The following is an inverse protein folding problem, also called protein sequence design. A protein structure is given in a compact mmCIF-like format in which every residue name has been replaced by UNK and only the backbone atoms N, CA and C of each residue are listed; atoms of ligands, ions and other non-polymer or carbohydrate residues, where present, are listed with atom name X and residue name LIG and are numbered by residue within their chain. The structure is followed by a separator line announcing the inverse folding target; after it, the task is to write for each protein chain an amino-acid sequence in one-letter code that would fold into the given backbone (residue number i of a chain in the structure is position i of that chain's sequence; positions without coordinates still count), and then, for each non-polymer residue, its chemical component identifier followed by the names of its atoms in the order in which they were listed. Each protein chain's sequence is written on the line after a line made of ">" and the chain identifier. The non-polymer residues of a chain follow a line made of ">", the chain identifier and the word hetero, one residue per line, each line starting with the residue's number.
data_IF_450377331863
#
_entry.id   IF_450377331863
#
_cell.length_a   1.000
_cell.length_b   1.000
_cell.length_c   1.000
_cell.angle_alpha   90.00
_cell.angle_beta   90.00
_cell.angle_gamma   90.00
#
_symmetry.space_group_name_H-M   'P 1'
#
loop_
_entity.id
_entity.type
_entity.pdbx_description
1 polymer ?
#
# COMPACT_ATOMS: atom_id res chain seq x y z
N UNK A 1 33.61 33.54 -25.30
CA UNK A 1 33.29 32.32 -25.15
C UNK A 1 32.55 32.12 -23.68
N UNK A 2 31.12 32.45 -23.65
CA UNK A 2 30.52 32.14 -22.42
C UNK A 2 30.10 30.62 -21.89
N UNK A 3 30.30 29.88 -21.62
CA UNK A 3 30.38 28.40 -21.67
C UNK A 3 28.79 27.94 -20.98
N UNK A 4 28.20 27.30 -21.92
CA UNK A 4 26.71 27.01 -22.23
C UNK A 4 26.58 25.65 -20.36
N UNK A 5 25.71 26.15 -19.53
CA UNK A 5 24.45 25.24 -18.92
C UNK A 5 25.26 23.87 -18.11
N UNK A 6 24.87 23.96 -16.63
CA UNK A 6 24.42 22.70 -15.92
C UNK A 6 23.17 22.51 -15.57
N UNK A 7 22.14 22.92 -16.05
CA UNK A 7 20.73 22.97 -15.39
C UNK A 7 21.00 21.45 -14.12
N UNK A 8 20.59 21.82 -12.74
CA UNK A 8 20.83 21.12 -12.01
C UNK A 8 19.57 20.45 -12.19
N UNK A 9 19.74 19.03 -12.12
CA UNK A 9 18.30 17.82 -11.89
C UNK A 9 18.37 17.88 -10.45
N UNK A 10 17.88 18.93 -9.84
CA UNK A 10 17.25 18.84 -8.25
C UNK A 10 15.81 19.83 -8.54
N UNK A 11 14.91 19.92 -9.12
CA UNK A 11 13.61 20.06 -9.44
C UNK A 11 12.54 18.22 -9.60
N UNK A 12 13.02 17.54 -8.52
CA UNK A 12 12.38 16.43 -8.69
C UNK A 12 10.93 16.81 -7.50
N UNK A 13 9.93 17.66 -8.21
CA UNK A 13 9.06 18.04 -7.86
C UNK A 13 8.20 17.02 -6.78
N UNK A 14 8.60 16.37 -5.49
CA UNK A 14 7.90 16.02 -4.40
C UNK A 14 6.32 16.35 -4.86
N UNK A 15 5.40 15.71 -5.76
CA UNK A 15 4.22 15.37 -5.70
C UNK A 15 3.90 15.17 -3.84
N UNK A 16 3.35 15.59 -3.06
CA UNK A 16 2.97 15.67 -1.79
C UNK A 16 2.43 13.79 -1.46
N UNK A 17 3.77 13.32 -1.14
CA UNK A 17 3.73 11.56 -0.97
C UNK A 17 2.16 11.57 0.28
N UNK A 18 2.48 12.47 1.06
CA UNK A 18 1.27 13.00 2.47
C UNK A 18 -0.35 12.87 1.54
N UNK A 19 -0.38 13.12 -0.05
CA UNK A 19 -1.60 13.13 -0.18
C UNK A 19 -2.00 11.36 -1.16
N UNK A 20 -1.11 10.94 -1.45
CA UNK A 20 -1.34 9.87 -2.00
C UNK A 20 -1.38 8.52 -0.60
N UNK A 21 -0.98 9.11 0.57
CA UNK A 21 -1.03 8.55 1.82
C UNK A 21 -2.30 8.45 2.67
N UNK A 22 -2.24 9.80 2.27
CA UNK A 22 -3.84 9.90 2.80
C UNK A 22 -4.79 9.40 2.09
N UNK A 23 -4.99 9.08 0.52
CA UNK A 23 -5.84 8.57 -0.15
C UNK A 23 -6.06 7.11 0.41
N UNK A 24 -4.72 6.13 0.42
CA UNK A 24 -4.59 5.09 0.88
C UNK A 24 -5.18 5.01 2.41
N UNK A 25 -4.93 5.87 3.42
CA UNK A 25 -5.46 5.49 4.18
C UNK A 25 -6.93 5.70 4.70
N UNK A 26 -7.57 6.59 3.32
CA UNK A 26 -8.79 6.44 3.34
C UNK A 26 -9.57 5.57 2.49
N UNK A 27 -8.71 4.93 1.52
CA UNK A 27 -9.37 4.04 0.98
C UNK A 27 -9.37 2.63 2.09
N UNK A 28 -8.34 2.10 2.65
CA UNK A 28 -8.27 1.40 3.89
C UNK A 28 -9.42 1.47 4.49
N UNK A 29 -9.63 2.47 4.80
CA UNK A 29 -10.84 2.59 6.09
C UNK A 29 -12.31 2.22 5.38
N UNK A 30 -12.23 2.62 4.43
CA UNK A 30 -13.52 2.60 3.22
C UNK A 30 -13.40 0.75 2.80
N UNK A 31 -12.28 0.21 2.50
CA UNK A 31 -12.40 -1.05 2.45
C UNK A 31 -12.83 -2.06 4.14
N UNK A 32 -12.20 -1.76 4.85
CA UNK A 32 -12.60 -2.80 6.29
C UNK A 32 -14.34 -2.47 6.40
N UNK A 33 -14.43 -0.78 6.24
CA UNK A 33 -16.06 -0.67 6.46
C UNK A 33 -17.17 -1.38 5.63
N UNK A 34 -16.81 -1.49 4.03
CA UNK A 34 -17.48 -2.43 3.09
C UNK A 34 -17.16 -3.75 3.59
N UNK A 35 -16.33 -4.37 4.12
CA UNK A 35 -16.31 -5.32 4.06
C UNK A 35 -17.05 -5.98 5.82
N UNK A 36 -17.09 -5.27 6.70
CA UNK A 36 -17.66 -5.04 7.99
C UNK A 36 -19.29 -5.27 7.71
N UNK A 37 -19.71 -4.67 7.13
CA UNK A 37 -21.16 -4.27 6.58
C UNK A 37 -21.98 -5.32 5.48
N UNK A 38 -20.56 -6.16 5.43
CA UNK A 38 -21.15 -7.57 4.33
C UNK A 38 -21.71 -7.01 3.28
N UNK A 39 -21.04 -6.19 2.03
CA UNK A 39 -21.72 -6.00 1.06
C UNK A 39 -20.63 -7.19 0.28
N UNK A 40 -21.21 -7.13 -1.14
CA UNK A 40 -20.86 -8.09 -1.94
C UNK A 40 -19.50 -8.00 -2.37
N UNK A 41 -19.03 -9.49 -2.87
CA UNK A 41 -17.74 -9.40 -2.94
C UNK A 41 -17.13 -8.43 -4.51
N UNK A 42 -17.99 -8.06 -5.13
CA UNK A 42 -17.30 -7.22 -6.33
C UNK A 42 -17.29 -5.93 -5.77
N UNK A 43 -17.96 -5.23 -4.69
CA UNK A 43 -17.68 -4.41 -3.91
C UNK A 43 -16.08 -4.38 -3.28
N UNK A 44 -15.99 -5.13 -2.51
CA UNK A 44 -14.94 -5.57 -1.79
C UNK A 44 -13.56 -5.78 -2.83
N UNK A 45 -13.80 -6.12 -3.94
CA UNK A 45 -12.64 -6.14 -5.32
C UNK A 45 -12.25 -4.83 -5.63
N UNK A 46 -13.58 -3.91 -6.01
CA UNK A 46 -13.44 -2.65 -6.31
C UNK A 46 -12.61 -1.88 -5.52
N UNK A 47 -12.92 -1.95 -4.62
CA UNK A 47 -12.21 -1.28 -3.26
C UNK A 47 -10.39 -1.96 -3.27
N UNK A 48 -10.37 -3.17 -3.08
CA UNK A 48 -9.18 -3.74 -3.54
C UNK A 48 -8.02 -3.07 -4.55
N UNK A 49 -9.02 -3.02 -5.85
CA UNK A 49 -8.50 -2.54 -7.34
C UNK A 49 -7.94 -0.84 -7.22
N UNK A 50 -9.29 -0.26 -5.99
CA UNK A 50 -8.47 1.32 -6.09
C UNK A 50 -7.59 1.21 -5.12
N UNK A 51 -7.03 0.79 -3.68
CA UNK A 51 -5.99 0.41 -3.31
C UNK A 51 -4.80 0.32 -3.90
N UNK A 52 -4.69 -0.95 -4.73
CA UNK A 52 -3.56 -1.33 -5.59
C UNK A 52 -3.20 0.02 -6.35
N UNK A 53 -3.76 0.51 -6.65
CA UNK A 53 -3.31 1.57 -7.50
C UNK A 53 -3.00 2.69 -7.47
N UNK A 54 -3.42 3.22 -5.80
CA UNK A 54 -2.75 4.06 -4.93
C UNK A 54 -1.19 3.17 -4.42
N UNK A 55 -1.30 2.59 -3.51
CA UNK A 55 0.00 1.43 -3.44
C UNK A 55 1.12 1.40 -4.55
N UNK A 56 0.45 1.20 -6.00
CA UNK A 56 1.14 1.05 -7.30
C UNK A 56 1.76 2.51 -7.80
N UNK A 57 0.95 3.83 -7.23
CA UNK A 57 2.16 4.95 -7.37
C UNK A 57 2.96 5.35 -6.36
N UNK A 58 2.66 4.89 -5.33
CA UNK A 58 3.19 5.26 -3.92
C UNK A 58 5.10 4.57 -4.22
N UNK A 59 4.59 2.99 -4.53
CA UNK A 59 5.54 2.05 -4.78
C UNK A 59 6.85 3.03 -6.04
N UNK A 60 6.01 3.05 -7.66
CA UNK A 60 6.43 3.87 -8.51
C UNK A 60 7.26 5.18 -8.73
N UNK A 61 6.77 6.06 -7.84
CA UNK A 61 7.18 7.33 -7.94
C UNK A 61 7.28 7.66 -7.00
N UNK A 62 7.38 7.84 -5.69
CA UNK A 62 7.81 7.23 -4.15
C UNK A 62 8.73 6.59 -3.94
N UNK A 63 8.41 5.55 -3.51
CA UNK A 63 9.75 4.69 -3.02
C UNK A 63 10.85 4.03 -3.54
N UNK A 64 10.79 3.63 -4.90
CA UNK A 64 11.70 3.54 -5.53
C UNK A 64 12.65 4.47 -5.43
N UNK A 65 12.46 5.76 -5.20
CA UNK A 65 13.12 7.43 -5.67
C UNK A 65 13.94 7.43 -3.82
N UNK A 66 13.00 7.00 -2.81
CA UNK A 66 13.74 6.92 -1.46
C UNK A 66 14.68 6.31 -1.20
N UNK A 67 15.51 6.64 -0.46
CA UNK A 67 17.01 6.71 0.02
C UNK A 67 17.20 5.11 1.08
N UNK A 68 17.60 4.21 0.35
CA UNK A 68 17.52 3.07 1.23
C UNK A 68 17.68 3.18 3.08
N UNK A 69 18.35 4.57 3.60
CA UNK A 69 18.21 4.06 4.71
C UNK A 69 16.69 5.00 5.30
N UNK A 70 16.37 5.46 4.58
CA UNK A 70 14.82 5.57 5.29
C UNK A 70 13.64 4.89 4.64
N UNK A 71 14.25 3.84 4.27
CA UNK A 71 12.85 3.16 3.64
C UNK A 71 12.09 1.89 4.86
N UNK A 72 12.80 2.08 6.03
CA UNK A 72 12.36 1.03 6.82
C UNK A 72 11.42 2.13 7.79
N UNK A 73 11.59 3.13 8.09
CA UNK A 73 11.35 4.71 8.98
C UNK A 73 10.08 4.83 7.94
N UNK A 74 10.01 5.05 6.91
CA UNK A 74 8.93 5.09 5.64
C UNK A 74 7.69 3.96 5.92
N UNK A 75 8.45 2.26 5.88
CA UNK A 75 7.18 1.12 5.91
C UNK A 75 7.04 1.23 7.33
N UNK A 76 7.75 1.55 8.76
CA UNK A 76 7.10 1.87 9.92
C UNK A 76 6.06 2.68 10.31
N UNK A 77 6.36 4.00 9.29
CA UNK A 77 5.58 5.15 9.70
C UNK A 77 3.74 4.28 8.59
N UNK A 78 3.90 4.03 7.67
CA UNK A 78 2.88 3.29 7.01
C UNK A 78 2.17 2.38 7.64
N UNK A 79 2.83 1.61 8.15
CA UNK A 79 2.16 0.41 9.04
C UNK A 79 1.18 1.31 10.66
N UNK A 80 1.85 1.65 11.16
CA UNK A 80 1.54 2.86 12.49
C UNK A 80 0.12 3.54 12.00
N UNK A 81 0.26 4.27 10.86
CA UNK A 81 -0.96 5.01 9.96
C UNK A 81 -1.92 4.45 9.77
N UNK A 82 -1.84 2.56 9.41
CA UNK A 82 -2.57 2.25 9.18
C UNK A 82 -3.41 0.64 10.18
N UNK A 83 -2.51 0.92 11.05
CA UNK A 83 -3.03 0.59 12.80
C UNK A 83 -3.93 1.60 13.47
N UNK A 84 -3.41 2.29 13.07
CA UNK A 84 -4.48 3.82 13.81
C UNK A 84 -5.59 3.97 13.11
N UNK A 85 -6.05 3.78 11.84
CA UNK A 85 -6.90 3.97 11.18
C UNK A 85 -7.87 2.43 11.44
N UNK A 86 -7.26 1.35 11.58
CA UNK A 86 -8.27 0.37 11.94
C UNK A 86 -8.72 0.21 13.00
N UNK A 87 -8.14 0.56 14.33
CA UNK A 87 -8.64 0.75 15.26
C UNK A 87 -9.79 1.07 16.15
N UNK A 88 -10.35 2.22 14.81
CA UNK A 88 -12.01 2.44 14.64
C UNK A 88 -12.73 1.35 14.44
N UNK A 89 -12.21 0.51 12.81
CA UNK A 89 -12.82 -0.65 12.50
C UNK A 89 -13.15 -2.02 13.66
N UNK A 90 -11.82 -2.20 13.97
CA UNK A 90 -11.68 -2.99 15.85
C UNK A 90 -12.44 -2.96 16.73
N UNK A 91 -12.90 -1.86 17.37
CA UNK A 91 -13.23 -1.41 18.16
C UNK A 91 -15.30 -1.71 18.09
N UNK A 92 -15.42 -1.72 17.01
CA UNK A 92 -16.71 -2.19 16.32
C UNK A 92 -16.88 -3.91 16.11
N UNK A 93 -15.89 -4.53 15.70
CA UNK A 93 -15.75 -5.77 15.55
C UNK A 93 -14.36 -6.34 15.65
N UNK A 94 -14.30 -6.71 16.83
CA UNK A 94 -13.05 -7.18 17.76
C UNK A 94 -12.42 -8.56 17.09
N UNK A 95 -12.91 -9.05 16.33
CA UNK A 95 -12.90 -10.60 16.02
C UNK A 95 -12.37 -10.56 14.32
N UNK A 96 -11.86 -9.02 13.95
CA UNK A 96 -11.64 -9.04 12.58
C UNK A 96 -10.31 -8.25 13.03
N UNK A 97 -9.79 -8.67 14.40
CA UNK A 97 -8.24 -7.80 14.40
C UNK A 97 -7.06 -8.91 13.38
N UNK A 98 -7.08 -9.60 13.75
CA UNK A 98 -6.21 -10.58 12.86
C UNK A 98 -6.23 -10.45 11.35
N UNK A 99 -7.46 -10.32 10.66
CA UNK A 99 -7.78 -9.93 9.43
C UNK A 99 -7.18 -8.56 9.04
N UNK A 100 -7.61 -7.68 10.20
CA UNK A 100 -6.91 -6.28 10.05
C UNK A 100 -5.24 -6.32 9.71
N UNK A 101 -4.68 -7.04 10.56
CA UNK A 101 -3.70 -7.55 10.48
C UNK A 101 -2.71 -7.98 9.38
N UNK A 102 -3.74 -8.90 8.83
CA UNK A 102 -3.58 -9.88 7.26
C UNK A 102 -3.46 -8.58 6.22
N UNK A 103 -4.68 -7.97 6.59
CA UNK A 103 -4.56 -6.25 5.28
C UNK A 103 -3.46 -5.66 5.13
N UNK A 104 -3.35 -5.37 6.62
CA UNK A 104 -2.16 -4.31 6.24
C UNK A 104 -0.86 -5.10 6.31
N UNK A 105 -0.16 -6.37 6.66
CA UNK A 105 1.20 -7.07 6.07
C UNK A 105 0.49 -7.37 4.19
N UNK A 106 -0.58 -7.96 4.21
CA UNK A 106 -0.41 -7.76 2.57
C UNK A 106 -0.05 -6.81 1.35
N UNK A 107 -0.14 -5.01 2.10
CA UNK A 107 0.08 -3.58 1.60
C UNK A 107 1.13 -3.35 2.08
N UNK A 108 1.59 -3.79 2.97
CA UNK A 108 3.31 -3.93 3.09
C UNK A 108 4.19 -4.51 2.36
N UNK A 109 4.13 -5.90 2.04
CA UNK A 109 4.75 -6.64 1.39
C UNK A 109 4.89 -6.00 -0.44
N UNK A 110 4.34 -5.17 -0.63
CA UNK A 110 4.49 -4.36 -1.87
C UNK A 110 5.69 -4.48 -1.57
N UNK A 111 6.14 -3.15 -0.57
CA UNK A 111 7.25 -2.21 -0.60
C UNK A 111 8.23 -3.68 -0.23
N UNK A 112 8.45 -4.44 0.78
CA UNK A 112 9.63 -5.99 0.55
C UNK A 112 9.99 -6.00 -0.77
N UNK A 113 8.69 -6.07 -2.16
CA UNK A 113 9.14 -6.67 -3.20
C UNK A 113 10.50 -5.33 -3.97
N UNK A 114 9.61 -3.95 -3.49
CA UNK A 114 10.34 -2.49 -4.35
C UNK A 114 11.94 -2.76 -3.54
N UNK A 115 11.88 -3.33 -2.11
CA UNK A 115 13.16 -3.00 -1.57
C UNK A 115 14.27 -4.20 -2.40
N UNK A 116 13.59 -5.22 -2.48
CA UNK A 116 14.54 -6.41 -3.12
C UNK A 116 14.67 -6.20 -4.75
N UNK A 117 14.10 -5.88 -5.44
CA UNK A 117 14.22 -4.86 -6.57
C UNK A 117 15.02 -3.81 -6.62
N UNK A 118 15.03 -3.03 -5.74
CA UNK A 118 15.70 -1.98 -5.63
C UNK A 118 17.58 -2.83 -5.49
N UNK A 119 17.50 -3.56 -4.67
CA UNK A 119 18.86 -4.22 -4.14
C UNK A 119 19.63 -4.81 -6.06
N UNK A 120 18.53 -5.88 -6.10
CA UNK A 120 19.07 -6.75 -6.97
C UNK A 120 19.55 -5.72 -8.54
N UNK A 121 19.02 -4.27 -8.36
CA UNK A 121 19.32 -4.06 -9.60
C UNK A 121 20.06 -2.13 -8.97
N UNK A 122 20.71 -1.90 -8.09
CA UNK A 122 21.03 -0.89 -7.44
C UNK A 122 21.93 -0.14 -8.78
N UNK A 123 21.40 0.95 -9.12
CA UNK A 123 22.24 1.85 -9.76
C UNK A 123 21.14 2.11 -11.47
N UNK A 124 20.34 0.89 -11.59
CA UNK A 124 19.78 0.90 -12.86
C UNK A 124 18.11 1.46 -12.40
N UNK A 125 17.89 2.72 -12.39
CA UNK A 125 16.79 3.26 -12.44
C UNK A 125 15.84 2.85 -13.19
N UNK A 126 16.26 2.55 -14.53
CA UNK A 126 15.37 2.05 -15.77
C UNK A 126 14.79 1.24 -15.52
N UNK A 127 15.39 -0.27 -15.12
CA UNK A 127 15.15 -1.41 -15.02
C UNK A 127 14.31 -1.59 -13.62
N UNK A 128 14.69 -1.27 -12.76
CA UNK A 128 13.81 -0.82 -11.40
C UNK A 128 12.15 -0.54 -12.04
N UNK A 129 11.47 1.05 -12.41
CA UNK A 129 10.89 1.35 -13.12
C UNK A 129 10.16 0.31 -13.91
N UNK A 130 10.86 -0.44 -14.72
CA UNK A 130 10.36 -1.66 -15.65
C UNK A 130 9.55 -2.52 -14.84
N UNK A 131 10.22 -2.97 -14.29
CA UNK A 131 10.00 -3.90 -13.15
C UNK A 131 9.22 -4.07 -12.02
N UNK A 132 8.61 -2.76 -11.75
CA UNK A 132 7.91 -2.43 -10.64
C UNK A 132 6.46 -2.42 -10.86
N UNK A 133 5.92 -2.56 -12.30
CA UNK A 133 4.94 -3.04 -12.74
C UNK A 133 4.51 -4.47 -12.76
N UNK A 134 5.63 -5.19 -12.34
CA UNK A 134 5.23 -6.87 -11.78
C UNK A 134 5.24 -6.71 -10.55
N UNK A 135 5.51 -6.18 -9.80
CA UNK A 135 5.32 -6.37 -8.31
C UNK A 135 3.67 -6.58 -8.25
N UNK A 136 3.63 -7.88 -7.26
CA UNK A 136 2.31 -8.47 -6.80
C UNK A 136 1.47 -7.83 -6.20
N UNK A 137 0.94 -6.54 -6.24
CA UNK A 137 -0.08 -5.34 -5.49
C UNK A 137 -1.00 -6.24 -4.88
N UNK A 138 -1.48 -6.54 -3.94
CA UNK A 138 -2.86 -7.10 -3.52
C UNK A 138 -3.73 -8.31 -4.67
N UNK A 139 -2.72 -9.16 -5.40
CA UNK A 139 -3.05 -9.86 -6.38
C UNK A 139 -3.63 -11.79 -5.84
N UNK A 140 -2.88 -11.94 -5.01
CA UNK A 140 -4.25 -12.90 -4.00
C UNK A 140 -4.70 -12.67 -2.92
N UNK A 141 -5.13 -11.86 -2.88
CA UNK A 141 -6.02 -10.98 -1.71
C UNK A 141 -7.40 -11.88 -1.35
N UNK A 142 -6.96 -12.60 0.21
CA UNK A 142 -8.71 -13.25 0.88
C UNK A 142 -9.23 -11.87 1.48
N UNK A 143 -10.42 -12.01 1.38
CA UNK A 143 -11.54 -11.14 1.59
C UNK A 143 -11.92 -11.71 3.12
N UNK A 144 -11.32 -12.94 3.67
CA UNK A 144 -11.75 -12.95 4.81
C UNK A 144 -13.32 -13.82 5.38
N UNK A 145 -13.52 -13.94 4.22
CA UNK A 145 -15.56 -13.70 4.35
C UNK A 145 -15.94 -15.44 5.01
N UNK A 146 -15.02 -16.61 4.77
CA UNK A 146 -15.42 -17.95 5.37
C UNK A 146 -14.91 -18.19 6.72
N UNK A 147 -14.83 -16.89 6.97
CA UNK A 147 -15.20 -16.88 8.83
C UNK A 147 -16.11 -16.52 9.43
N UNK A 148 -16.98 -14.94 8.34
CA UNK A 148 -18.18 -14.66 8.39
C UNK A 148 -19.02 -15.34 8.36
N UNK A 149 -19.07 -16.27 7.47
CA UNK A 149 -20.15 -17.22 6.50
C UNK A 149 -20.24 -18.41 8.16
N UNK A 150 -19.38 -18.52 8.53
CA UNK A 150 -19.13 -19.61 9.63
C UNK A 150 -20.19 -19.18 11.17
N UNK A 151 -20.23 -17.67 10.95
CA UNK A 151 -20.81 -17.29 12.21
C UNK A 151 -22.45 -17.37 12.15
N UNK A 152 -22.68 -16.63 10.89
CA UNK A 152 -24.11 -17.10 10.27
C UNK A 152 -25.25 -18.29 10.60
N UNK A 153 -24.05 -19.45 10.49
CA UNK A 153 -24.53 -21.14 10.51
C UNK A 153 -24.51 -21.39 12.16
N UNK A 154 -24.42 -20.16 12.90
CA UNK A 154 -24.31 -20.47 14.82
C UNK A 154 -24.81 -20.18 15.59
N UNK A 155 -26.35 -18.83 14.74
CA UNK A 155 -27.01 -18.40 14.77
C UNK A 155 -28.05 -18.88 14.55
#
# INVERSE_FOLDING_TARGET
>A
MRLKKTQTEDDVRFLPIDHEVKQLLDAFEKYLSIRNEGHPVCMLQNAICGMRGILGRIVSDYFLRLPEDREPDFCATLATLLGERAVHCIEKHPDDADYVEYTIGEMLMAFEYAQELKMRFRGDTILQRLLVADIPLLESFDFGLREKLRLVQCA
#
